data_IF_031880532671
#
_entry.id   IF_031880532671
#
_cell.length_a   1.000
_cell.length_b   1.000
_cell.length_c   1.000
_cell.angle_alpha   90.00
_cell.angle_beta   90.00
_cell.angle_gamma   90.00
#
_symmetry.space_group_name_H-M   'P 1'
#
loop_
_entity.id
_entity.type
_entity.pdbx_description
1 polymer ?
#
# COMPACT_ATOMS: atom_id res chain seq x y z
N UNK A 1 18.41 -48.28 29.81
CA UNK A 1 18.55 -48.24 28.33
C UNK A 1 17.09 -47.53 27.54
N UNK A 2 17.37 -46.75 27.53
CA UNK A 2 16.04 -45.59 26.89
C UNK A 2 16.96 -45.04 25.62
N UNK A 3 16.18 -46.02 24.46
CA UNK A 3 16.56 -45.13 23.49
C UNK A 3 15.18 -43.86 22.96
N UNK A 4 15.73 -42.46 22.92
CA UNK A 4 15.03 -41.66 22.39
C UNK A 4 14.82 -41.14 20.98
N UNK A 5 14.19 -41.33 20.44
CA UNK A 5 13.83 -41.73 19.03
C UNK A 5 13.95 -40.12 18.50
N UNK A 6 14.81 -39.77 17.67
CA UNK A 6 15.22 -38.42 17.26
C UNK A 6 14.28 -38.31 15.48
N UNK A 7 13.01 -38.02 15.67
CA UNK A 7 11.53 -37.83 15.14
C UNK A 7 12.19 -36.61 14.60
N UNK A 8 13.54 -35.96 13.52
CA UNK A 8 13.24 -34.65 12.93
C UNK A 8 12.19 -34.46 12.14
N UNK A 9 11.14 -33.88 11.81
CA UNK A 9 9.98 -33.46 11.23
C UNK A 9 10.97 -33.14 9.78
N UNK A 10 10.75 -33.42 9.06
CA UNK A 10 10.99 -32.89 7.68
C UNK A 10 9.98 -31.21 7.33
N UNK A 11 10.78 -30.37 7.71
CA UNK A 11 10.79 -28.86 7.54
C UNK A 11 10.08 -28.77 6.21
N UNK A 12 9.11 -28.39 5.81
CA UNK A 12 8.62 -28.26 4.40
C UNK A 12 8.95 -27.03 4.25
N UNK A 13 9.87 -26.67 3.02
CA UNK A 13 9.73 -25.75 2.24
C UNK A 13 9.00 -24.73 2.01
N UNK A 14 9.04 -23.17 2.09
CA UNK A 14 7.84 -22.56 1.15
C UNK A 14 8.05 -23.01 -0.46
N UNK A 15 6.89 -22.83 -0.66
CA UNK A 15 6.41 -23.41 -2.31
C UNK A 15 6.45 -21.88 -2.46
N UNK A 16 7.39 -22.03 -3.51
CA UNK A 16 7.59 -20.34 -4.95
C UNK A 16 6.71 -20.21 -5.59
N UNK A 17 5.35 -20.97 -6.01
CA UNK A 17 4.34 -21.04 -6.36
C UNK A 17 3.28 -21.36 -5.80
N UNK A 18 2.15 -20.33 -4.93
CA UNK A 18 0.87 -21.11 -4.11
C UNK A 18 0.32 -21.97 -4.91
N UNK A 19 -0.54 -22.50 -4.23
CA UNK A 19 -0.85 -24.08 -4.93
C UNK A 19 -2.23 -24.67 -3.58
N UNK A 20 -3.68 -24.28 -4.38
CA UNK A 20 -3.83 -24.36 -5.71
C UNK A 20 -3.80 -22.84 -5.84
N UNK A 21 -3.44 -22.80 -7.73
CA UNK A 21 -2.86 -21.15 -7.89
C UNK A 21 -4.62 -20.13 -8.16
N UNK A 22 -3.97 -19.00 -7.15
CA UNK A 22 -5.12 -17.93 -6.68
C UNK A 22 -6.01 -17.76 -8.55
N UNK A 23 -7.33 -17.41 -8.05
CA UNK A 23 -7.58 -16.97 -8.76
C UNK A 23 -7.16 -15.62 -10.01
N UNK A 24 -6.55 -14.66 -9.58
CA UNK A 24 -5.94 -13.47 -9.52
C UNK A 24 -4.44 -13.81 -10.70
N UNK A 25 -3.58 -14.65 -10.06
CA UNK A 25 -2.65 -15.89 -11.10
C UNK A 25 -3.45 -16.25 -11.94
N UNK A 26 -4.06 -16.93 -11.90
CA UNK A 26 -4.65 -17.72 -13.48
C UNK A 26 -5.35 -16.79 -14.38
N UNK A 27 -5.86 -15.87 -14.13
CA UNK A 27 -5.89 -14.30 -15.14
C UNK A 27 -5.32 -13.89 -15.66
N UNK A 28 -4.00 -13.67 -14.88
CA UNK A 28 -2.35 -13.27 -15.39
C UNK A 28 -2.00 -14.52 -16.22
N UNK A 29 -2.68 -15.52 -16.26
CA UNK A 29 -1.58 -16.77 -16.97
C UNK A 29 -2.96 -16.55 -18.10
N UNK A 30 -3.92 -16.98 -18.73
CA UNK A 30 -5.04 -16.14 -19.19
C UNK A 30 -4.61 -15.06 -19.85
N UNK A 31 -4.62 -13.72 -19.99
CA UNK A 31 -4.57 -12.73 -20.16
C UNK A 31 -2.93 -13.03 -21.33
N UNK A 32 -1.91 -13.48 -20.71
CA UNK A 32 -0.38 -13.54 -21.37
C UNK A 32 -0.42 -14.84 -22.72
N UNK A 33 -0.89 -16.23 -22.18
CA UNK A 33 -0.89 -17.04 -22.84
C UNK A 33 -2.03 -17.75 -23.81
N UNK A 34 -2.80 -16.84 -23.15
CA UNK A 34 -4.45 -17.22 -24.08
C UNK A 34 -4.47 -18.58 -24.50
N UNK A 35 -4.86 -19.16 -24.84
CA UNK A 35 -5.63 -20.36 -25.28
C UNK A 35 -4.85 -21.43 -24.63
N UNK A 36 -3.01 -20.96 -25.07
CA UNK A 36 -2.52 -22.19 -24.02
C UNK A 36 -2.43 -21.79 -22.52
N UNK A 37 -2.79 -21.19 -22.44
CA UNK A 37 -3.15 -20.85 -20.53
C UNK A 37 -3.35 -22.63 -19.44
N UNK A 38 -4.20 -22.99 -20.17
CA UNK A 38 -4.73 -23.95 -19.37
C UNK A 38 -3.48 -25.38 -19.38
N UNK A 39 -2.45 -25.28 -20.80
CA UNK A 39 -1.46 -26.19 -20.47
C UNK A 39 -0.07 -25.60 -19.51
N UNK A 40 -0.14 -24.23 -19.70
CA UNK A 40 0.34 -23.34 -18.44
C UNK A 40 0.27 -23.94 -16.66
N UNK A 41 -0.75 -23.62 -16.83
CA UNK A 41 -1.56 -23.97 -15.41
C UNK A 41 -0.77 -25.61 -14.99
N UNK A 42 -1.19 -26.59 -15.91
CA UNK A 42 -1.26 -28.00 -15.70
C UNK A 42 0.47 -27.97 -15.72
N UNK A 43 1.44 -27.01 -16.09
CA UNK A 43 2.66 -27.65 -16.12
C UNK A 43 3.11 -27.00 -15.16
N UNK A 44 2.75 -25.81 -14.76
CA UNK A 44 3.35 -24.83 -13.18
C UNK A 44 2.75 -26.12 -11.78
N UNK A 45 1.38 -26.01 -11.83
CA UNK A 45 1.15 -27.49 -11.05
C UNK A 45 1.69 -28.43 -10.90
N UNK A 46 2.24 -29.07 -12.07
CA UNK A 46 3.17 -30.09 -11.70
C UNK A 46 4.92 -29.63 -11.44
N UNK A 47 5.32 -28.72 -11.70
CA UNK A 47 6.71 -28.39 -11.35
C UNK A 47 6.94 -27.79 -10.01
N UNK A 48 5.38 -27.36 -9.73
CA UNK A 48 5.52 -26.08 -8.37
C UNK A 48 5.87 -27.13 -6.95
N UNK A 49 6.23 -28.32 -6.77
CA UNK A 49 7.05 -29.11 -6.01
C UNK A 49 8.14 -29.37 -5.95
N UNK A 50 9.08 -28.74 -6.69
CA UNK A 50 10.50 -29.01 -7.63
C UNK A 50 11.11 -28.14 -7.39
N UNK A 51 10.72 -27.14 -7.81
CA UNK A 51 11.81 -25.48 -8.26
C UNK A 51 12.17 -25.46 -7.24
N UNK A 52 13.17 -24.84 -6.53
CA UNK A 52 14.13 -23.99 -5.92
C UNK A 52 14.11 -22.71 -6.04
N UNK A 53 13.85 -22.04 -5.29
CA UNK A 53 12.91 -20.47 -4.97
C UNK A 53 14.82 -19.96 -5.59
N UNK A 54 15.81 -20.10 -5.51
CA UNK A 54 17.20 -20.03 -6.44
C UNK A 54 17.00 -19.71 -7.83
N UNK A 55 16.48 -20.97 -8.59
CA UNK A 55 16.82 -20.93 -9.70
C UNK A 55 14.69 -20.99 -10.20
N UNK A 56 14.22 -20.56 -9.87
CA UNK A 56 12.98 -20.93 -10.13
C UNK A 56 12.58 -19.91 -11.13
N UNK A 57 13.31 -18.95 -11.90
CA UNK A 57 12.79 -17.69 -12.71
C UNK A 57 13.68 -18.51 -14.11
N UNK A 58 14.67 -19.58 -13.82
CA UNK A 58 15.29 -20.02 -15.04
C UNK A 58 14.43 -21.09 -15.22
N UNK A 59 14.78 -22.14 -14.19
CA UNK A 59 13.35 -23.30 -14.81
C UNK A 59 12.01 -22.98 -15.19
N UNK A 60 11.66 -22.23 -14.50
CA UNK A 60 10.38 -21.95 -15.56
C UNK A 60 10.24 -21.60 -17.02
N UNK A 61 11.62 -20.58 -16.97
CA UNK A 61 11.76 -20.03 -18.30
C UNK A 61 12.11 -20.68 -19.63
N UNK A 62 12.96 -21.75 -18.97
CA UNK A 62 12.96 -23.32 -19.85
C UNK A 62 12.02 -24.14 -19.88
N UNK A 63 11.38 -24.20 -19.34
CA UNK A 63 9.96 -24.94 -18.97
C UNK A 63 8.68 -24.76 -20.02
N UNK A 64 8.15 -22.99 -19.95
CA UNK A 64 7.73 -22.54 -20.24
C UNK A 64 7.75 -22.10 -22.36
N UNK A 65 9.16 -21.67 -22.14
CA UNK A 65 10.04 -21.60 -23.44
C UNK A 65 9.16 -22.33 -24.37
N UNK A 66 8.82 -23.30 -24.42
CA UNK A 66 8.40 -24.20 -26.03
C UNK A 66 6.49 -24.29 -25.77
N UNK A 67 6.28 -23.97 -24.87
CA UNK A 67 4.82 -23.65 -24.66
C UNK A 67 4.46 -22.17 -25.11
N UNK A 68 4.92 -21.36 -24.49
CA UNK A 68 4.50 -19.63 -24.88
C UNK A 68 5.25 -18.92 -25.86
N UNK A 69 5.37 -18.97 -27.06
CA UNK A 69 5.81 -18.37 -28.27
C UNK A 69 6.44 -17.07 -27.88
N UNK A 70 7.53 -16.58 -27.54
CA UNK A 70 8.35 -15.79 -27.08
C UNK A 70 7.62 -14.67 -25.95
N UNK A 71 6.79 -15.40 -25.14
CA UNK A 71 6.37 -14.75 -24.09
C UNK A 71 6.62 -15.35 -22.71
N UNK A 72 6.82 -16.20 -22.80
CA UNK A 72 7.49 -17.15 -21.66
C UNK A 72 8.39 -16.08 -20.57
N UNK A 73 9.12 -15.15 -21.55
CA UNK A 73 10.00 -15.03 -19.95
C UNK A 73 8.82 -13.42 -19.25
N UNK A 74 7.90 -12.69 -20.33
CA UNK A 74 7.20 -11.78 -19.42
C UNK A 74 6.35 -12.82 -18.55
N UNK A 75 5.97 -13.78 -19.08
CA UNK A 75 5.29 -14.49 -18.24
C UNK A 75 5.74 -15.18 -16.61
N UNK A 76 6.63 -15.36 -16.65
CA UNK A 76 7.50 -15.95 -15.89
C UNK A 76 7.73 -14.67 -14.66
N UNK A 77 8.34 -13.87 -15.82
CA UNK A 77 8.58 -12.00 -14.35
C UNK A 77 6.93 -11.82 -13.98
N UNK A 78 6.29 -11.88 -14.27
CA UNK A 78 4.84 -11.85 -13.47
C UNK A 78 4.49 -12.63 -12.82
N UNK A 79 4.78 -13.69 -12.44
CA UNK A 79 4.30 -15.00 -11.95
C UNK A 79 5.03 -15.01 -10.48
N UNK A 80 6.57 -14.44 -10.50
CA UNK A 80 7.45 -14.41 -9.66
C UNK A 80 7.34 -12.75 -9.02
N UNK A 81 7.09 -12.01 -9.87
CA UNK A 81 6.48 -10.56 -9.49
C UNK A 81 5.18 -11.05 -8.15
N UNK A 82 4.21 -11.70 -8.96
CA UNK A 82 3.12 -12.03 -7.68
C UNK A 82 3.41 -12.60 -6.42
N UNK A 83 4.24 -13.68 -6.72
CA UNK A 83 4.42 -14.84 -5.85
C UNK A 83 5.41 -13.84 -4.62
N UNK A 84 6.20 -12.35 -4.84
CA UNK A 84 6.58 -12.05 -4.22
C UNK A 84 6.16 -10.74 -3.34
N UNK A 85 5.03 -10.14 -3.95
CA UNK A 85 4.20 -9.18 -3.80
C UNK A 85 3.26 -10.32 -2.32
N UNK A 86 3.05 -11.48 -2.23
CA UNK A 86 2.22 -11.93 -1.07
C UNK A 86 2.86 -12.11 0.01
N UNK A 87 4.34 -11.99 -0.56
CA UNK A 87 5.19 -12.15 0.81
C UNK A 87 5.09 -11.04 1.39
N UNK A 88 4.65 -9.97 1.13
CA UNK A 88 5.16 -8.72 1.73
C UNK A 88 3.90 -8.03 1.81
N UNK A 89 2.49 -8.72 1.77
CA UNK A 89 1.46 -8.18 1.91
C UNK A 89 0.68 -8.85 3.60
N UNK A 90 1.67 -9.75 3.87
CA UNK A 90 1.36 -10.05 5.72
C UNK A 90 0.39 -10.87 5.55
N UNK A 91 -0.89 -11.31 4.62
CA UNK A 91 -1.41 -12.67 4.98
C UNK A 91 -0.80 -14.06 4.35
N UNK A 92 -0.45 -15.09 5.19
CA UNK A 92 -0.29 -16.17 5.04
C UNK A 92 0.91 -16.49 4.62
N UNK A 93 2.46 -16.28 5.71
CA UNK A 93 3.70 -16.67 5.66
C UNK A 93 3.66 -15.85 7.29
N UNK A 94 3.10 -17.37 8.13
CA UNK A 94 3.71 -16.86 9.47
C UNK A 94 4.65 -18.76 9.62
N UNK A 95 5.81 -18.39 8.88
CA UNK A 95 6.99 -19.85 8.99
C UNK A 95 7.50 -19.24 9.56
N UNK A 96 8.39 -19.77 10.64
CA UNK A 96 9.80 -19.05 11.22
C UNK A 96 11.21 -19.13 10.53
N UNK A 97 11.04 -19.79 9.32
CA UNK A 97 12.03 -20.11 8.49
C UNK A 97 12.96 -19.48 6.98
N UNK A 98 12.02 -17.84 7.21
CA UNK A 98 12.49 -17.47 6.07
C UNK A 98 14.09 -16.84 6.00
N UNK A 99 14.75 -17.57 5.06
CA UNK A 99 16.18 -17.16 4.51
C UNK A 99 17.00 -16.58 3.77
N UNK A 100 15.82 -15.34 3.79
CA UNK A 100 16.08 -14.16 3.11
C UNK A 100 17.21 -13.28 3.19
N UNK A 101 18.63 -13.64 3.05
CA UNK A 101 19.29 -12.61 2.81
C UNK A 101 18.83 -11.37 2.32
N UNK A 102 18.51 -10.49 3.04
CA UNK A 102 18.78 -9.30 2.49
C UNK A 102 20.16 -8.83 1.91
N UNK A 103 19.85 -8.04 1.15
CA UNK A 103 21.13 -7.91 0.08
C UNK A 103 21.93 -6.61 1.47
N UNK A 104 22.85 -6.84 2.33
CA UNK A 104 23.84 -5.62 2.79
C UNK A 104 24.78 -5.67 1.48
N UNK A 105 24.58 -4.79 0.34
CA UNK A 105 25.47 -4.18 -0.39
C UNK A 105 26.02 -2.76 0.41
N UNK A 106 26.39 -2.27 0.71
CA UNK A 106 28.04 -1.07 0.83
C UNK A 106 27.66 -0.61 1.91
N UNK A 107 28.68 -0.84 3.03
CA UNK A 107 29.42 -0.25 3.70
C UNK A 107 31.02 -0.61 4.00
N UNK A 108 32.12 0.11 4.19
CA UNK A 108 33.29 -0.29 4.55
C UNK A 108 34.32 -0.86 2.74
N UNK A 109 35.69 -0.75 2.65
CA UNK A 109 36.85 -0.15 3.49
C UNK A 109 37.22 1.22 2.42
N UNK A 110 37.05 2.26 2.88
CA UNK A 110 39.23 2.59 3.19
C UNK A 110 40.17 1.88 2.16
N UNK A 111 41.12 2.79 1.27
CA UNK A 111 41.15 3.87 1.36
C UNK A 111 42.03 3.83 0.32
N UNK A 112 43.09 5.00 -0.25
CA UNK A 112 43.38 6.36 0.14
C UNK A 112 44.37 6.74 -0.95
N UNK A 113 44.45 7.94 -1.00
CA UNK A 113 45.41 8.89 -1.90
C UNK A 113 45.34 10.11 -0.92
N UNK A 114 46.94 10.78 -0.65
CA UNK A 114 47.26 12.32 -0.58
C UNK A 114 46.83 13.71 -1.82
N UNK A 115 47.15 14.64 -1.40
CA UNK A 115 47.77 15.93 -2.14
C UNK A 115 46.50 16.50 -2.20
N UNK A 116 46.74 18.10 -2.69
CA UNK A 116 47.03 19.39 -2.31
C UNK A 116 46.28 20.38 -2.13
N UNK A 117 46.78 21.74 -1.56
CA UNK A 117 46.68 22.97 -1.36
C UNK A 117 45.69 24.00 -2.54
N UNK A 118 44.97 24.53 -2.01
CA UNK A 118 44.81 25.86 -2.18
C UNK A 118 43.87 26.22 -2.35
N UNK A 119 43.24 27.53 -0.91
CA UNK A 119 43.44 28.99 -0.71
C UNK A 119 42.30 29.86 -1.43
N UNK A 120 41.67 30.61 -0.70
CA UNK A 120 41.16 32.28 -1.00
C UNK A 120 39.56 32.40 -1.30
N UNK A 121 38.91 33.22 -0.74
CA UNK A 121 38.05 34.17 -0.78
C UNK A 121 37.26 33.39 -0.92
N UNK A 122 35.85 34.19 0.14
CA UNK A 122 35.27 35.48 0.58
C UNK A 122 34.17 36.01 -0.56
N UNK A 123 33.22 36.63 0.34
CA UNK A 123 32.25 37.23 -0.19
C UNK A 123 31.53 36.86 -1.47
N UNK A 124 30.16 36.69 -1.59
CA UNK A 124 29.17 36.91 -2.33
C UNK A 124 27.60 36.94 -2.27
N UNK A 125 27.92 38.63 -1.15
CA UNK A 125 26.06 38.39 -0.80
C UNK A 125 25.12 38.66 -1.82
N UNK A 126 24.75 37.21 -2.19
CA UNK A 126 23.46 37.02 -3.18
C UNK A 126 22.17 36.98 -2.66
N UNK A 127 21.50 38.13 -2.74
CA UNK A 127 20.45 38.06 -2.33
C UNK A 127 19.60 36.65 -3.47
N UNK A 128 19.18 35.84 -2.99
CA UNK A 128 18.40 34.71 -3.29
C UNK A 128 17.07 34.66 -2.95
N UNK A 129 16.34 34.82 -4.02
CA UNK A 129 14.49 34.84 -3.89
C UNK A 129 14.08 33.61 -3.43
N UNK A 130 13.11 33.83 -2.34
CA UNK A 130 12.68 32.99 -1.61
C UNK A 130 11.90 31.76 -2.27
N UNK A 131 12.60 30.68 -3.26
CA UNK A 131 11.53 30.26 -3.96
C UNK A 131 11.20 28.90 -2.73
N UNK A 132 9.95 29.22 -2.54
CA UNK A 132 9.31 28.33 -1.66
C UNK A 132 9.42 26.76 -1.71
N UNK A 133 10.48 26.07 -1.63
CA UNK A 133 10.82 24.93 -1.30
C UNK A 133 9.74 24.30 -1.31
N UNK A 134 8.84 23.80 -1.82
CA UNK A 134 7.45 22.73 -1.01
C UNK A 134 8.59 22.06 -0.01
N UNK A 135 7.73 21.52 0.85
CA UNK A 135 7.80 21.20 2.18
C UNK A 135 8.16 19.33 1.57
N UNK A 136 9.37 19.17 2.06
CA UNK A 136 8.82 17.27 2.13
C UNK A 136 7.22 16.96 2.48
N UNK A 137 6.68 15.98 1.80
CA UNK A 137 5.64 15.06 2.31
C UNK A 137 5.59 14.62 3.14
N UNK A 138 5.55 14.82 4.41
CA UNK A 138 5.77 14.27 5.59
C UNK A 138 5.17 13.07 6.03
N UNK A 139 5.92 12.32 6.62
CA UNK A 139 5.28 10.32 6.96
C UNK A 139 4.26 10.85 8.30
N UNK A 140 2.69 10.68 7.77
CA UNK A 140 2.01 10.06 8.84
C UNK A 140 1.68 9.36 9.20
N UNK A 141 1.35 9.23 10.84
CA UNK A 141 0.89 8.23 11.61
C UNK A 141 -0.39 8.49 12.32
N UNK A 142 -0.89 7.79 12.39
CA UNK A 142 -2.73 7.64 13.03
C UNK A 142 -2.22 7.22 14.84
N UNK A 143 -2.65 7.91 15.55
CA UNK A 143 -2.76 7.52 17.14
C UNK A 143 -3.99 7.47 16.98
N UNK A 144 -4.73 5.97 17.17
CA UNK A 144 -5.80 5.81 17.92
C UNK A 144 -6.61 5.11 19.08
N UNK A 145 -7.53 6.06 19.85
CA UNK A 145 -8.19 5.76 21.15
C UNK A 145 -7.78 6.43 21.96
N UNK A 146 -7.03 7.62 22.31
CA UNK A 146 -6.80 8.46 23.03
C UNK A 146 -7.67 9.31 23.24
N UNK A 147 -7.75 9.47 24.44
CA UNK A 147 -9.04 10.22 25.59
C UNK A 147 -8.33 11.36 25.95
N UNK A 148 -8.92 12.18 25.01
CA UNK A 148 -9.56 14.00 25.76
C UNK A 148 -9.38 13.94 27.12
N UNK A 149 -10.49 13.74 27.80
CA UNK A 149 -9.93 13.92 29.06
C UNK A 149 -8.77 14.00 29.65
N UNK A 150 -7.92 13.24 29.14
CA UNK A 150 -5.80 12.63 30.16
C UNK A 150 -5.15 13.37 29.33
N UNK A 151 -5.55 13.60 27.67
CA UNK A 151 -3.83 13.89 27.03
C UNK A 151 -4.18 14.82 26.65
N UNK A 152 -3.87 15.99 26.10
CA UNK A 152 -3.49 16.91 25.43
C UNK A 152 -2.69 16.45 23.79
N UNK A 153 -3.29 17.46 22.80
CA UNK A 153 -2.40 17.24 21.36
C UNK A 153 -0.78 17.86 21.44
N UNK A 154 -1.02 18.29 22.82
CA UNK A 154 1.02 19.23 23.10
C UNK A 154 1.74 18.27 23.81
N UNK A 155 1.22 16.99 24.86
CA UNK A 155 1.58 15.87 25.42
C UNK A 155 2.01 14.89 24.03
N UNK A 156 1.00 14.75 23.40
CA UNK A 156 1.33 13.30 22.40
C UNK A 156 2.20 13.90 20.98
N UNK A 157 2.38 15.27 20.75
CA UNK A 157 3.60 15.64 20.47
C UNK A 157 4.90 15.86 20.61
N UNK A 158 4.79 16.05 22.42
CA UNK A 158 5.85 16.01 23.52
C UNK A 158 6.50 14.36 23.31
N UNK A 159 5.25 14.06 23.56
CA UNK A 159 5.79 12.26 23.58
C UNK A 159 6.30 11.56 21.82
N UNK A 160 5.79 11.97 21.57
CA UNK A 160 6.30 11.62 19.72
C UNK A 160 7.80 11.80 19.42
N UNK A 161 7.87 13.41 19.33
CA UNK A 161 9.73 13.90 19.67
C UNK A 161 10.33 13.29 20.12
N UNK A 162 10.18 12.34 20.67
CA UNK A 162 11.02 11.61 21.11
C UNK A 162 11.83 10.55 19.97
N UNK A 163 11.15 10.41 19.33
CA UNK A 163 11.46 9.24 18.04
C UNK A 163 11.94 10.06 17.02
N UNK A 164 11.66 11.21 16.80
CA UNK A 164 11.98 11.98 15.71
C UNK A 164 11.31 13.72 15.69
N UNK A 165 12.18 14.47 14.73
CA UNK A 165 11.78 15.39 14.54
C UNK A 165 9.45 15.56 14.10
N UNK A 166 9.38 16.02 14.79
CA UNK A 166 7.58 16.30 14.19
C UNK A 166 7.41 17.99 13.86
N UNK A 167 6.59 17.39 12.15
CA UNK A 167 6.29 18.27 11.60
C UNK A 167 5.05 18.63 12.27
N UNK A 168 4.21 17.89 12.70
CA UNK A 168 3.08 18.59 13.02
C UNK A 168 1.92 17.39 13.48
N UNK A 169 1.57 18.18 14.47
CA UNK A 169 0.17 16.69 15.49
C UNK A 169 -1.00 17.54 15.32
N UNK A 170 -2.22 16.94 14.60
CA UNK A 170 -3.11 17.56 14.39
C UNK A 170 -4.59 16.73 14.89
N UNK A 171 -5.54 16.57 15.61
CA UNK A 171 -7.01 16.18 15.72
C UNK A 171 -7.99 15.70 14.15
N UNK A 172 -8.29 14.42 14.20
CA UNK A 172 -8.85 13.97 13.09
C UNK A 172 -10.29 13.55 13.51
N UNK A 173 -10.61 12.93 14.84
CA UNK A 173 -11.55 12.78 15.29
C UNK A 173 -11.49 12.74 17.02
N UNK A 174 -12.59 12.37 17.87
CA UNK A 174 -12.49 12.60 19.32
C UNK A 174 -11.28 11.51 20.08
N UNK A 175 -11.58 10.40 18.82
CA UNK A 175 -10.39 9.39 19.31
C UNK A 175 -9.25 9.09 18.80
N UNK A 176 -9.19 9.98 17.59
CA UNK A 176 -7.63 10.14 16.53
C UNK A 176 -7.08 10.82 16.35
N UNK A 177 -5.98 10.92 16.14
CA UNK A 177 -5.05 12.06 15.78
C UNK A 177 -3.78 11.69 14.71
N UNK A 178 -3.64 12.18 13.80
CA UNK A 178 -2.09 12.30 13.07
C UNK A 178 -0.80 13.15 13.41
N UNK A 179 0.34 12.34 13.54
CA UNK A 179 1.70 13.03 14.16
C UNK A 179 1.88 12.59 12.17
N UNK A 180 2.79 13.96 11.83
CA UNK A 180 3.47 14.29 10.94
C UNK A 180 5.04 14.25 10.91
N UNK A 181 5.86 13.04 10.85
CA UNK A 181 7.22 13.16 11.35
C UNK A 181 7.81 13.51 9.64
N UNK A 182 9.13 14.35 9.85
CA UNK A 182 9.69 14.68 8.83
C UNK A 182 10.67 13.26 8.27
N UNK A 183 10.80 12.57 8.89
CA UNK A 183 11.56 11.30 8.11
C UNK A 183 10.67 9.89 8.71
N UNK A 184 11.13 9.13 7.61
CA UNK A 184 10.44 7.98 7.68
C UNK A 184 10.73 6.47 8.90
N UNK A 185 12.32 6.42 8.74
CA UNK A 185 12.85 6.02 9.96
C UNK A 185 12.44 6.30 11.42
N UNK A 186 11.86 7.66 11.95
CA UNK A 186 11.27 8.05 13.00
C UNK A 186 10.07 7.81 12.99
N UNK A 187 9.25 8.01 12.25
CA UNK A 187 7.99 6.89 11.95
C UNK A 187 7.31 5.42 12.42
N UNK A 188 9.05 4.65 12.30
CA UNK A 188 8.92 3.34 11.85
C UNK A 188 9.06 3.17 13.21
N UNK A 189 10.01 3.97 13.68
CA UNK A 189 10.34 4.07 15.43
C UNK A 189 9.27 4.23 16.36
N UNK A 190 9.02 5.18 15.96
CA UNK A 190 7.33 5.62 16.76
C UNK A 190 6.40 4.26 16.67
N UNK A 191 6.07 4.21 15.60
CA UNK A 191 5.19 2.54 15.35
C UNK A 191 5.40 1.38 16.08
N UNK A 192 6.72 0.79 15.83
CA UNK A 192 7.05 -0.29 16.45
C UNK A 192 7.25 -0.17 17.52
N UNK A 193 7.44 1.06 18.11
CA UNK A 193 8.13 0.86 19.43
C UNK A 193 7.01 0.17 20.09
N UNK A 194 7.33 -1.01 21.60
CA UNK A 194 6.50 -1.25 22.22
C UNK A 194 5.66 -0.74 23.43
N UNK A 195 6.76 0.74 23.55
CA UNK A 195 6.39 1.82 24.64
C UNK A 195 4.53 1.71 24.97
N UNK A 196 4.05 2.14 25.61
CA UNK A 196 2.24 2.57 25.84
C UNK A 196 2.52 4.09 25.52
N UNK A 197 1.75 4.34 24.39
CA UNK A 197 1.93 5.77 24.36
C UNK A 197 1.30 6.56 25.46
N UNK A 198 1.86 7.57 26.00
CA UNK A 198 1.31 8.21 27.03
C UNK A 198 1.04 7.39 28.64
N UNK A 199 1.87 6.30 28.49
CA UNK A 199 1.46 5.38 29.62
C UNK A 199 -0.43 4.42 29.33
N UNK A 200 -0.71 5.00 28.47
CA UNK A 200 -2.11 3.72 28.10
C UNK A 200 -1.72 3.27 26.98
N UNK A 201 -2.13 1.32 27.42
CA UNK A 201 -1.97 0.37 26.48
C UNK A 201 -2.69 0.32 25.30
N UNK A 202 -3.71 0.95 25.34
CA UNK A 202 -5.05 0.95 24.55
C UNK A 202 -4.91 1.54 23.77
N UNK A 203 -3.95 3.01 23.47
CA UNK A 203 -3.79 3.68 22.84
C UNK A 203 -2.96 2.79 21.71
N UNK A 204 -3.46 2.72 20.17
CA UNK A 204 -2.50 2.37 19.32
C UNK A 204 -2.30 3.37 18.26
N UNK A 205 -1.30 2.73 17.23
CA UNK A 205 -0.16 3.50 16.34
C UNK A 205 -0.60 2.64 15.26
N UNK A 206 -0.47 3.42 14.01
CA UNK A 206 -0.45 2.76 12.48
C UNK A 206 -0.06 3.95 11.75
N UNK A 207 0.66 3.61 10.65
CA UNK A 207 1.03 4.16 9.30
C UNK A 207 -0.45 4.72 9.11
N UNK A 208 -0.42 6.01 8.72
CA UNK A 208 -1.62 6.68 7.30
C UNK A 208 -1.31 5.95 6.19
N UNK A 209 -2.20 4.65 5.88
CA UNK A 209 -2.27 4.27 4.72
C UNK A 209 -3.61 5.15 3.64
N UNK A 210 -2.91 6.12 3.28
CA UNK A 210 -3.54 7.35 2.25
C UNK A 210 -3.87 5.85 1.05
N UNK A 211 -4.66 5.03 0.98
CA UNK A 211 -4.25 4.27 -0.05
C UNK A 211 -4.23 4.53 -1.76
N UNK A 212 -2.95 4.38 -1.95
CA UNK A 212 -2.45 4.94 -3.87
C UNK A 212 -2.96 4.68 -4.47
N UNK A 213 -3.81 4.10 -4.59
CA UNK A 213 -5.28 3.59 -5.16
C UNK A 213 -6.51 5.03 -5.19
N UNK A 214 -6.65 4.78 -4.07
CA UNK A 214 -7.39 6.22 -3.57
C UNK A 214 -7.77 7.68 -4.57
N UNK A 215 -5.99 7.64 -4.02
CA UNK A 215 -5.73 9.00 -4.52
C UNK A 215 -5.50 9.35 -6.08
N UNK A 216 -5.80 7.98 -6.39
CA UNK A 216 -5.40 7.89 -8.28
C UNK A 216 -6.74 7.63 -8.44
N UNK A 217 -7.85 7.22 -7.94
CA UNK A 217 -9.26 6.78 -8.32
C UNK A 217 -9.59 8.27 -8.47
N UNK A 218 -9.80 9.10 -7.42
CA UNK A 218 -9.86 10.40 -7.07
C UNK A 218 -9.15 11.61 -8.23
N UNK A 219 -8.62 10.99 -8.57
CA UNK A 219 -7.78 11.80 -9.60
C UNK A 219 -8.09 11.95 -10.86
N UNK A 220 -8.80 10.47 -11.43
CA UNK A 220 -9.62 10.23 -12.23
C UNK A 220 -10.96 10.66 -12.44
N UNK A 221 -11.80 10.53 -11.32
CA UNK A 221 -12.98 10.99 -10.82
C UNK A 221 -12.83 12.56 -11.12
N UNK A 222 -12.06 13.10 -10.79
CA UNK A 222 -11.79 14.51 -11.30
C UNK A 222 -11.48 15.04 -12.53
N UNK A 223 -10.74 14.38 -12.92
CA UNK A 223 -10.09 14.56 -14.62
C UNK A 223 -12.05 14.48 -15.27
N UNK A 224 -12.76 13.29 -15.15
CA UNK A 224 -14.05 12.69 -15.63
C UNK A 224 -14.88 14.08 -15.63
N UNK A 225 -15.34 14.55 -14.03
CA UNK A 225 -15.64 15.52 -13.79
C UNK A 225 -15.63 16.26 -14.24
N UNK A 226 -14.21 17.39 -15.00
CA UNK A 226 -13.95 18.30 -15.59
C UNK A 226 -14.33 18.08 -17.09
N UNK A 227 -13.80 16.89 -17.33
CA UNK A 227 -14.12 16.62 -19.12
C UNK A 227 -16.11 16.93 -18.89
N UNK A 228 -16.57 16.50 -18.06
CA UNK A 228 -17.87 16.82 -18.40
C UNK A 228 -18.47 18.11 -18.49
N UNK A 229 -17.68 18.64 -17.70
CA UNK A 229 -18.09 20.37 -16.81
C UNK A 229 -17.79 21.32 -18.58
N UNK A 230 -16.35 20.82 -19.35
CA UNK A 230 -16.09 21.30 -20.72
C UNK A 230 -17.30 20.97 -21.49
N UNK A 231 -17.94 19.63 -21.86
CA UNK A 231 -18.70 19.25 -22.91
C UNK A 231 -20.14 19.86 -22.59
N UNK A 232 -20.30 20.32 -21.19
CA UNK A 232 -22.08 20.57 -20.84
C UNK A 232 -22.48 21.73 -21.22
N UNK A 233 -21.65 22.97 -22.07
CA UNK A 233 -21.73 24.09 -23.13
C UNK A 233 -22.26 23.26 -24.23
N UNK A 234 -21.96 23.13 -24.81
CA UNK A 234 -22.42 22.57 -26.19
C UNK A 234 -23.37 20.92 -26.23
N UNK A 235 -23.32 20.52 -25.08
CA UNK A 235 -23.74 18.76 -25.56
C UNK A 235 -24.52 18.44 -24.44
N UNK A 236 -26.00 19.76 -24.24
CA UNK A 236 -26.13 19.64 -22.92
C UNK A 236 -27.52 18.24 -22.29
N UNK A 237 -27.26 17.30 -22.83
CA UNK A 237 -28.47 16.14 -22.12
C UNK A 237 -28.37 15.44 -20.82
N UNK A 238 -29.29 14.56 -20.34
CA UNK A 238 -29.75 14.33 -19.42
C UNK A 238 -28.92 13.05 -19.31
N UNK A 239 -28.39 12.53 -20.31
CA UNK A 239 -27.19 11.29 -19.70
C UNK A 239 -25.92 12.05 -19.56
N UNK A 240 -25.29 13.05 -20.17
CA UNK A 240 -24.50 13.75 -19.31
C UNK A 240 -24.61 14.22 -17.82
N UNK A 241 -25.68 14.82 -17.60
CA UNK A 241 -25.84 15.44 -16.34
C UNK A 241 -25.75 13.90 -15.34
N UNK A 242 -26.44 12.83 -15.64
CA UNK A 242 -26.39 11.41 -14.86
C UNK A 242 -25.31 11.14 -14.29
N UNK A 243 -24.60 11.45 -15.80
CA UNK A 243 -23.34 10.90 -15.52
C UNK A 243 -22.05 11.63 -14.44
N UNK A 244 -22.18 12.86 -14.65
CA UNK A 244 -21.57 13.91 -13.61
C UNK A 244 -21.98 13.54 -12.15
N UNK A 245 -23.95 13.31 -11.90
CA UNK A 245 -24.21 13.11 -10.64
C UNK A 245 -23.31 11.62 -10.31
N UNK A 246 -23.50 10.64 -11.04
CA UNK A 246 -22.32 9.58 -10.72
C UNK A 246 -20.93 9.62 -10.21
N UNK A 247 -20.54 10.47 -11.12
CA UNK A 247 -19.05 10.44 -10.45
C UNK A 247 -18.93 11.63 -9.23
N UNK A 248 -19.66 12.77 -9.08
CA UNK A 248 -20.29 13.45 -7.63
C UNK A 248 -20.45 12.63 -6.57
N UNK A 249 -21.24 11.62 -6.63
CA UNK A 249 -21.46 10.40 -5.61
C UNK A 249 -20.00 9.71 -5.43
N UNK A 250 -19.32 9.27 -6.25
CA UNK A 250 -18.07 8.62 -6.38
C UNK A 250 -17.09 8.82 -5.38
N UNK A 251 -16.81 10.69 -5.85
CA UNK A 251 -15.99 11.41 -5.30
C UNK A 251 -16.62 11.75 -3.72
N UNK A 252 -17.52 12.03 -3.74
CA UNK A 252 -18.31 11.99 -1.98
C UNK A 252 -18.03 10.45 -1.46
N UNK A 253 -18.35 9.57 -1.69
CA UNK A 253 -18.40 8.41 -1.22
C UNK A 253 -16.63 7.82 -0.69
N UNK A 254 -15.51 8.12 -1.33
CA UNK A 254 -13.97 8.27 -1.50
C UNK A 254 -13.61 9.27 -0.56
N UNK A 255 -14.16 10.47 -0.38
CA UNK A 255 -13.67 11.66 0.37
C UNK A 255 -14.27 11.47 1.76
N UNK A 256 -15.45 11.41 2.03
CA UNK A 256 -16.38 11.39 3.34
C UNK A 256 -15.75 9.66 4.40
N UNK A 257 -15.53 9.20 3.53
CA UNK A 257 -15.70 7.45 4.09
C UNK A 257 -17.07 7.27 4.27
N UNK A 258 -18.00 7.32 3.78
CA UNK A 258 -19.06 7.23 3.57
C UNK A 258 -19.43 6.15 2.76
N UNK A 259 -19.01 5.04 3.17
CA UNK A 259 -19.33 3.67 2.89
C UNK A 259 -20.95 3.88 2.51
N UNK A 260 -21.40 3.91 1.51
CA UNK A 260 -22.74 3.57 1.58
C UNK A 260 -23.44 2.56 2.64
N UNK A 261 -24.15 3.12 3.59
CA UNK A 261 -24.64 2.39 4.64
C UNK A 261 -25.61 1.00 3.58
N UNK A 262 -25.47 -0.35 3.51
CA UNK A 262 -25.82 -1.20 2.69
C UNK A 262 -27.74 -1.13 3.61
N UNK A 263 -28.29 -0.17 2.56
CA UNK A 263 -29.81 0.13 2.52
C UNK A 263 -30.23 -1.70 2.47
N UNK A 264 -30.32 -2.63 3.71
CA UNK A 264 -30.98 -3.28 4.08
C UNK A 264 -32.22 -3.37 3.03
N UNK A 265 -32.58 -3.20 1.49
CA UNK A 265 -33.98 -2.86 1.31
C UNK A 265 -35.11 -4.20 1.70
N UNK A 266 -35.60 -4.26 3.19
CA UNK A 266 -36.36 -5.17 3.49
C UNK A 266 -37.70 -4.68 2.30
N UNK A 267 -37.81 -6.44 1.84
CA UNK A 267 -39.13 -5.53 0.77
C UNK A 267 -40.38 -5.50 1.24
N UNK A 268 -40.66 -5.15 2.35
CA UNK A 268 -42.05 -5.04 2.93
C UNK A 268 -42.74 -3.44 2.55
N UNK A 269 -42.94 -3.69 1.90
CA UNK A 269 -44.20 -2.70 1.60
C UNK A 269 -44.61 -1.22 2.15
N UNK A 270 -44.21 -0.09 2.22
CA UNK A 270 -44.43 0.82 3.27
C UNK A 270 -43.98 2.20 2.33
N UNK A 271 -44.94 2.82 1.71
CA UNK A 271 -44.39 4.32 0.80
C UNK A 271 -43.73 5.63 1.87
N UNK A 272 -42.66 5.22 1.68
CA UNK A 272 -41.78 6.05 2.85
C UNK A 272 -41.69 7.60 2.50
N UNK A 273 -42.52 8.15 3.34
CA UNK A 273 -43.14 9.78 2.91
C UNK A 273 -42.03 10.83 3.34
N UNK A 274 -41.03 10.04 4.08
CA UNK A 274 -39.72 11.20 4.44
C UNK A 274 -38.94 11.26 2.84
N UNK A 275 -39.04 10.20 2.80
CA UNK A 275 -38.01 10.26 1.17
C UNK A 275 -38.67 10.55 -0.17
N UNK A 276 -39.66 11.08 -0.02
CA UNK A 276 -40.58 11.86 -1.18
C UNK A 276 -39.57 13.13 -1.62
N UNK A 277 -39.40 13.26 -2.48
CA UNK A 277 -38.79 15.17 -3.29
C UNK A 277 -39.75 15.83 -3.16
N UNK A 278 -41.53 15.75 -3.25
CA UNK A 278 -42.34 16.74 -2.89
C UNK A 278 -42.61 17.38 -1.34
N UNK A 279 -41.67 16.85 -0.84
CA UNK A 279 -41.71 17.43 0.63
C UNK A 279 -40.60 18.74 1.46
N UNK A 280 -39.66 18.64 0.56
CA UNK A 280 -38.56 19.51 0.59
C UNK A 280 -38.81 20.85 -0.10
N UNK A 281 -40.16 21.23 -0.31
CA UNK A 281 -39.89 22.54 -1.72
C UNK A 281 -41.12 22.88 -0.70
N UNK A 282 -41.58 23.82 0.36
CA UNK A 282 -42.08 24.18 0.97
C UNK A 282 -41.71 24.86 2.90
#
# INVERSE_FOLDING_TARGET
MSMQNDRRGLRRQPRVIPMPLPAELREIIHDEAGDKASVVIDVLEGVSSTLSYENASSELLDILAPVVDGKAKMLVERIMEYSREECKGGKTYMAKNSSLLHDESVSAQTSSDMHRNQRRNAESDSKEGSKRRKAPEGVEVIVSKMNEGRHSVEDLKAYAARYGKVLGCRKIASDRFVVVFELLNSADEFVRSPEPVLNDISIKKFYHLVDANTKSDLRKLFEEQENIMKRMPGEFHTTLLNRLKKVNIQIRSLVMNDRPKEVVVDHKKGFDQENSLYYNCF
#
